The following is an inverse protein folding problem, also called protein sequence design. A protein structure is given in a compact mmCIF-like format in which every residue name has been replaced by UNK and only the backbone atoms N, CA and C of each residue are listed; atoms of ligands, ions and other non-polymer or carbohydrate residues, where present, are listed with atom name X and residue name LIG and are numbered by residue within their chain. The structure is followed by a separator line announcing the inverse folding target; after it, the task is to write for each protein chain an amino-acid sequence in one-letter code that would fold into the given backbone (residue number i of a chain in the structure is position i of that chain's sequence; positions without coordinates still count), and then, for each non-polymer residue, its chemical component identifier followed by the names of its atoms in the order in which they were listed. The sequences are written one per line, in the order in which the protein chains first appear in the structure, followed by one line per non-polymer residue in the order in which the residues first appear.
data_IF_037187935873
#
_entry.id   IF_037187935873
#
_cell.length_a   1.000
_cell.length_b   1.000
_cell.length_c   1.000
_cell.angle_alpha   90.00
_cell.angle_beta   90.00
_cell.angle_gamma   90.00
#
_symmetry.space_group_name_H-M   'P 1'
#
loop_
_entity.id
_entity.type
_entity.pdbx_description
1 polymer ?
#
# COMPACT_ATOMS: atom_id res chain seq x y z
N UNK A 1 -0.46 34.93 23.08
CA UNK A 1 -0.03 33.92 21.90
C UNK A 1 0.63 34.67 20.58
N UNK A 2 -1.10 34.41 19.71
CA UNK A 2 -0.78 34.99 18.16
C UNK A 2 -0.42 36.27 17.87
N UNK A 3 -0.83 37.22 19.10
CA UNK A 3 -0.47 39.11 18.87
C UNK A 3 1.29 38.91 19.17
N UNK A 4 1.98 38.09 19.58
CA UNK A 4 3.28 37.94 19.83
C UNK A 4 4.64 36.79 18.73
N UNK A 5 3.72 36.47 17.83
CA UNK A 5 4.23 35.64 16.57
C UNK A 5 4.66 34.45 16.96
N UNK A 6 3.94 34.01 18.47
CA UNK A 6 4.65 32.65 18.51
C UNK A 6 3.99 31.51 17.54
N UNK A 7 5.31 30.59 17.07
CA UNK A 7 4.64 29.61 16.37
C UNK A 7 4.86 28.39 17.16
N UNK A 8 3.54 27.24 17.77
CA UNK A 8 3.93 26.08 18.11
C UNK A 8 5.16 25.07 17.34
N UNK A 9 6.16 24.49 18.32
CA UNK A 9 6.97 23.72 17.44
C UNK A 9 6.44 22.49 17.85
N UNK A 10 5.78 22.31 16.79
CA UNK A 10 5.72 20.46 16.19
C UNK A 10 6.24 19.38 17.34
N UNK A 11 7.83 19.74 17.05
CA UNK A 11 8.86 18.67 17.91
C UNK A 11 8.48 18.87 19.20
N UNK A 12 8.63 20.24 19.93
CA UNK A 12 8.46 20.13 21.30
C UNK A 12 7.23 19.85 21.93
N UNK A 13 5.88 20.04 20.93
CA UNK A 13 4.26 19.70 21.18
C UNK A 13 4.71 17.77 21.56
N UNK A 14 4.93 16.86 20.58
CA UNK A 14 5.53 15.54 20.19
C UNK A 14 5.97 15.39 21.32
N UNK A 15 6.76 15.65 22.15
CA UNK A 15 7.61 15.67 23.61
C UNK A 15 6.62 15.14 24.84
N UNK A 16 5.43 16.55 24.49
CA UNK A 16 4.52 15.94 25.94
C UNK A 16 3.23 15.37 25.87
N UNK A 17 3.01 15.17 24.46
CA UNK A 17 1.53 14.43 23.94
C UNK A 17 1.86 12.94 23.85
N UNK A 18 3.33 12.63 23.61
CA UNK A 18 3.67 11.27 22.98
C UNK A 18 2.68 11.15 21.53
N UNK A 19 2.44 12.08 21.07
CA UNK A 19 1.84 12.18 19.58
C UNK A 19 2.69 12.94 18.34
N UNK A 20 3.06 12.51 17.28
CA UNK A 20 3.26 13.89 16.70
C UNK A 20 2.45 14.13 15.44
N UNK A 21 1.60 13.46 15.56
CA UNK A 21 0.09 13.83 14.67
C UNK A 21 0.51 13.86 13.41
N UNK A 22 1.13 12.39 12.72
CA UNK A 22 2.19 12.27 11.30
C UNK A 22 1.28 11.04 11.01
N UNK A 23 1.66 10.80 9.67
CA UNK A 23 0.90 9.34 9.12
C UNK A 23 2.27 8.88 8.36
N UNK A 24 2.99 7.86 8.23
CA UNK A 24 3.86 7.81 7.15
C UNK A 24 3.48 7.32 5.72
N UNK A 25 3.53 7.90 4.78
CA UNK A 25 2.87 6.78 3.55
C UNK A 25 4.16 6.68 2.45
N UNK A 26 4.58 5.48 2.54
CA UNK A 26 5.19 4.73 1.66
C UNK A 26 4.69 3.59 0.72
N UNK A 27 4.81 4.27 -0.90
CA UNK A 27 4.82 3.80 -1.99
C UNK A 27 5.56 3.69 -3.20
N UNK A 28 5.55 2.36 -4.08
CA UNK A 28 6.94 2.53 -4.92
C UNK A 28 6.64 3.35 -6.26
N UNK A 29 5.89 3.81 -6.59
CA UNK A 29 5.78 5.26 -7.69
C UNK A 29 4.77 5.98 -7.31
N UNK A 30 4.97 7.46 -7.21
CA UNK A 30 3.85 8.13 -7.56
C UNK A 30 3.21 8.69 -8.60
N UNK A 31 4.24 8.47 -9.63
CA UNK A 31 3.62 8.77 -11.14
C UNK A 31 2.73 8.07 -11.58
N UNK A 32 2.18 6.94 -11.20
CA UNK A 32 1.33 5.82 -11.36
C UNK A 32 -0.36 6.53 -10.98
N UNK A 33 -1.29 6.45 -12.14
CA UNK A 33 -2.49 6.68 -12.20
C UNK A 33 -3.12 6.07 -10.63
N UNK A 34 -3.44 5.33 -10.32
CA UNK A 34 -3.91 4.49 -9.17
C UNK A 34 -3.23 4.72 -7.55
N UNK A 35 -1.84 4.81 -7.85
CA UNK A 35 -1.06 5.56 -6.24
C UNK A 35 -1.77 6.83 -6.18
N UNK A 36 -1.44 8.04 -7.04
CA UNK A 36 -1.89 9.43 -7.22
C UNK A 36 -3.20 9.32 -6.30
N UNK A 37 -4.13 8.51 -6.83
CA UNK A 37 -5.75 8.99 -6.39
C UNK A 37 -5.73 8.58 -4.73
N UNK A 38 -5.10 6.99 -4.69
CA UNK A 38 -5.04 6.73 -3.21
C UNK A 38 -4.27 7.75 -2.39
N UNK A 39 -2.55 8.28 -2.53
CA UNK A 39 -2.56 9.24 -2.31
C UNK A 39 -3.52 10.23 -1.70
N UNK A 40 -3.89 10.83 -2.63
CA UNK A 40 -4.92 12.33 -2.72
C UNK A 40 -6.20 11.44 -1.87
N UNK A 41 -6.94 10.12 -1.33
CA UNK A 41 -8.20 10.19 -0.34
C UNK A 41 -7.10 9.69 1.09
N UNK A 42 -5.62 9.64 0.94
CA UNK A 42 -5.26 9.16 2.56
C UNK A 42 -5.06 10.72 2.83
N UNK A 43 -4.62 11.42 1.88
CA UNK A 43 -4.03 12.73 2.77
C UNK A 43 -5.64 14.13 3.08
N UNK A 44 -6.21 13.76 2.13
CA UNK A 44 -7.54 14.21 2.47
C UNK A 44 -7.88 13.85 3.75
N UNK A 45 -8.23 12.53 3.93
CA UNK A 45 -8.76 11.75 4.86
C UNK A 45 -7.86 12.16 6.37
N UNK A 46 -6.09 12.23 6.50
CA UNK A 46 -5.47 12.09 6.98
C UNK A 46 -5.59 13.71 7.93
N UNK A 47 -6.06 14.75 6.41
CA UNK A 47 -6.39 16.19 7.29
C UNK A 47 -7.45 16.57 7.40
N UNK A 48 -8.25 16.02 7.19
CA UNK A 48 -9.72 15.73 8.11
C UNK A 48 -10.04 15.34 9.85
N UNK A 49 -8.65 14.46 9.90
CA UNK A 49 -8.64 14.29 10.92
C UNK A 49 -7.45 14.93 11.77
N UNK A 50 -6.88 15.95 11.44
CA UNK A 50 -5.69 16.46 12.00
C UNK A 50 -4.51 15.97 12.12
N UNK A 51 -4.13 14.77 11.23
CA UNK A 51 -2.76 14.36 10.57
C UNK A 51 -2.24 14.93 9.58
N UNK A 52 -1.11 15.13 9.37
CA UNK A 52 -0.01 15.24 8.55
C UNK A 52 0.28 14.10 7.62
N UNK A 53 0.77 14.14 6.48
CA UNK A 53 1.02 12.72 5.80
C UNK A 53 2.68 13.11 5.14
N UNK A 54 3.51 12.40 5.31
CA UNK A 54 4.62 12.07 4.95
C UNK A 54 5.07 11.33 4.18
N UNK A 55 5.27 11.24 2.63
CA UNK A 55 5.53 10.46 1.65
C UNK A 55 6.37 10.15 1.98
N UNK A 56 7.12 8.31 1.12
CA UNK A 56 8.12 8.19 1.04
C UNK A 56 7.68 7.23 -0.21
N UNK A 57 9.07 7.38 -1.56
CA UNK A 57 8.48 6.63 -2.76
C UNK A 57 10.13 5.64 -2.70
N UNK A 58 9.48 4.31 -2.76
CA UNK A 58 10.34 3.44 -2.91
C UNK A 58 11.39 3.08 -4.60
N UNK A 59 10.70 3.67 -5.19
CA UNK A 59 11.18 3.83 -7.06
C UNK A 59 10.99 2.28 -7.33
N UNK A 60 10.66 1.48 -6.53
CA UNK A 60 10.58 -0.10 -6.78
C UNK A 60 12.33 -0.75 -6.16
N UNK A 61 12.64 0.40 -5.07
CA UNK A 61 13.83 -0.24 -5.09
C UNK A 61 13.35 -0.56 -3.75
N UNK A 62 14.49 -1.36 -2.83
CA UNK A 62 14.07 -2.31 -1.94
C UNK A 62 15.05 -1.65 -0.28
N UNK A 63 15.79 -1.04 -1.03
CA UNK A 63 17.00 -0.47 0.02
C UNK A 63 16.43 1.34 0.30
N UNK A 64 16.00 1.55 -0.62
CA UNK A 64 15.06 3.11 -0.63
C UNK A 64 13.66 2.91 0.09
N UNK A 65 13.53 1.80 0.13
CA UNK A 65 12.12 1.28 1.08
C UNK A 65 12.63 1.33 2.28
N UNK A 66 13.61 0.67 2.68
CA UNK A 66 14.36 0.23 4.20
C UNK A 66 14.66 1.66 4.51
N UNK A 67 14.93 2.14 3.70
CA UNK A 67 15.88 4.06 4.57
C UNK A 67 14.28 4.47 4.74
N UNK A 68 13.11 4.57 4.23
CA UNK A 68 12.01 5.44 4.33
C UNK A 68 11.34 4.87 5.44
N UNK A 69 11.62 3.59 5.53
CA UNK A 69 11.01 3.00 7.08
C UNK A 69 11.86 3.45 7.71
N UNK A 70 12.81 3.30 7.84
CA UNK A 70 13.76 3.83 9.31
C UNK A 70 13.81 5.75 9.32
N UNK A 71 13.51 6.37 7.55
CA UNK A 71 13.45 7.67 8.76
C UNK A 71 11.77 7.71 9.18
N UNK A 72 10.91 7.31 8.87
CA UNK A 72 9.47 7.48 9.56
C UNK A 72 9.52 6.80 11.10
N UNK A 73 10.37 5.87 11.59
CA UNK A 73 10.65 5.26 12.81
C UNK A 73 11.63 6.33 13.63
N UNK A 74 12.40 6.93 13.30
CA UNK A 74 13.47 7.86 13.26
C UNK A 74 12.42 8.96 13.77
N UNK A 75 11.75 9.59 13.04
CA UNK A 75 10.69 10.96 12.79
C UNK A 75 9.32 10.62 14.01
N UNK A 76 9.39 8.85 14.25
CA UNK A 76 8.18 9.04 15.54
C UNK A 76 6.86 9.08 14.65
N UNK A 77 6.69 8.63 13.35
CA UNK A 77 5.55 8.71 13.16
C UNK A 77 4.04 8.14 13.77
N UNK A 78 2.78 8.47 14.11
CA UNK A 78 2.13 7.66 15.02
C UNK A 78 1.44 6.33 13.97
N UNK A 79 1.70 6.51 12.90
CA UNK A 79 1.20 5.15 11.76
C UNK A 79 2.12 5.15 10.76
N UNK A 80 2.04 4.29 9.88
CA UNK A 80 2.57 3.97 9.00
C UNK A 80 1.15 3.08 7.91
N UNK A 81 1.55 3.88 6.42
CA UNK A 81 0.86 3.14 5.54
C UNK A 81 1.50 2.54 4.89
N UNK A 82 2.32 1.16 4.02
CA UNK A 82 2.89 0.51 3.35
C UNK A 82 2.12 -0.36 1.74
N UNK A 83 2.80 0.31 0.94
CA UNK A 83 2.91 -0.40 -0.18
C UNK A 83 4.09 -0.90 -0.71
N UNK A 84 4.54 -2.10 -0.24
CA UNK A 84 5.90 -2.93 -0.39
C UNK A 84 6.17 -2.64 -2.10
N UNK A 85 7.47 -2.97 -2.24
CA UNK A 85 8.34 -3.19 -3.57
C UNK A 85 8.11 -4.35 -4.14
N UNK A 86 7.80 -4.76 -5.39
CA UNK A 86 7.56 -5.75 -6.05
C UNK A 86 9.51 -6.44 -5.72
N UNK A 87 10.35 -6.20 -5.01
CA UNK A 87 11.15 -6.86 -4.72
C UNK A 87 11.75 -7.37 -3.44
N UNK A 88 10.55 -6.30 -2.09
CA UNK A 88 10.79 -6.91 -0.93
C UNK A 88 9.80 -7.69 -0.52
N UNK A 89 11.27 -8.87 -0.26
CA UNK A 89 10.41 -10.34 0.64
C UNK A 89 11.05 -10.66 1.94
N UNK A 90 11.62 -9.78 2.43
CA UNK A 90 11.67 -10.04 3.93
C UNK A 90 10.69 -8.36 4.91
N UNK A 91 10.24 -9.48 6.26
CA UNK A 91 9.63 -8.47 6.92
C UNK A 91 9.89 -8.11 7.91
N UNK A 92 11.45 -8.19 7.75
CA UNK A 92 12.19 -8.08 9.57
C UNK A 92 12.04 -6.72 9.82
N UNK A 93 12.17 -5.92 8.48
CA UNK A 93 12.05 -4.26 8.58
C UNK A 93 10.45 -3.72 9.42
N UNK A 94 9.19 -4.44 8.76
CA UNK A 94 8.20 -3.82 9.30
C UNK A 94 7.91 -4.45 10.57
N UNK A 95 8.86 -6.04 10.94
CA UNK A 95 8.34 -6.33 12.64
C UNK A 95 8.84 -5.22 13.42
N UNK A 96 10.18 -4.60 13.53
CA UNK A 96 11.24 -3.50 13.54
C UNK A 96 9.99 -2.10 14.07
N UNK A 97 9.28 -1.88 13.11
CA UNK A 97 8.33 -1.04 13.16
C UNK A 97 7.17 -1.16 14.15
N UNK A 98 6.91 -2.48 14.36
CA UNK A 98 5.94 -2.86 15.47
C UNK A 98 6.46 -2.98 16.65
N UNK A 99 7.12 -3.08 16.74
CA UNK A 99 8.11 -3.01 18.33
C UNK A 99 8.20 -2.25 18.10
N UNK A 100 8.83 -1.07 17.78
CA UNK A 100 8.68 0.22 18.29
C UNK A 100 7.68 0.89 18.64
N UNK A 101 6.55 0.23 18.53
CA UNK A 101 4.98 0.48 18.90
C UNK A 101 4.18 1.56 18.14
N UNK A 102 4.79 1.50 16.63
CA UNK A 102 3.68 2.10 15.70
C UNK A 102 3.16 1.31 14.87
N UNK A 103 1.88 1.60 14.39
CA UNK A 103 0.90 0.75 13.46
C UNK A 103 1.47 1.05 12.28
N UNK A 104 1.64 -0.31 11.73
CA UNK A 104 1.60 -0.20 10.00
C UNK A 104 0.74 -0.90 9.50
N UNK A 105 0.07 -0.48 8.99
CA UNK A 105 -1.40 -1.30 8.05
C UNK A 105 -0.45 -1.00 6.15
N UNK A 106 -0.77 -2.27 5.91
CA UNK A 106 0.03 -2.91 4.17
C UNK A 106 -1.71 -2.27 3.53
N UNK A 107 -1.26 -1.83 2.44
CA UNK A 107 -1.99 -1.98 1.23
C UNK A 107 -1.75 -1.67 -0.10
N UNK A 108 -2.38 -2.49 -0.94
CA UNK A 108 -2.38 -2.70 -2.59
C UNK A 108 -1.15 -3.95 -2.40
N UNK A 109 0.09 -3.73 -1.93
CA UNK A 109 1.07 -4.68 -1.66
C UNK A 109 1.34 -4.68 -0.13
N UNK A 110 1.70 -5.96 0.51
CA UNK A 110 2.04 -6.31 1.70
C UNK A 110 2.38 -8.23 2.15
N UNK A 111 2.55 -8.40 2.87
CA UNK A 111 3.03 -9.50 3.67
C UNK A 111 1.45 -10.07 3.90
N UNK A 112 1.14 -11.19 3.92
CA UNK A 112 -0.31 -11.68 3.87
C UNK A 112 0.12 -12.94 4.96
N UNK A 113 -1.02 -12.52 5.90
CA UNK A 113 -0.80 -13.66 7.44
C UNK A 113 0.43 -13.46 8.37
N UNK A 114 1.20 -12.35 8.28
CA UNK A 114 2.06 -11.95 8.78
C UNK A 114 2.03 -11.23 10.00
N UNK A 115 0.15 -10.48 10.33
CA UNK A 115 0.01 -10.00 11.96
C UNK A 115 0.14 -8.84 11.53
N UNK A 116 0.08 -8.19 10.32
CA UNK A 116 -0.64 -6.91 9.94
C UNK A 116 -1.51 -6.59 9.52
N UNK A 117 -2.75 -5.52 9.76
CA UNK A 117 -3.66 -5.05 8.89
C UNK A 117 -2.93 -5.00 7.65
N UNK A 118 -4.19 -5.41 6.72
CA UNK A 118 -3.86 -5.04 5.11
C UNK A 118 -4.86 -4.97 4.42
N UNK A 119 -5.00 -4.21 3.54
CA UNK A 119 -6.11 -3.77 2.73
C UNK A 119 -5.93 -4.13 1.40
N UNK A 120 -6.85 -4.72 0.49
CA UNK A 120 -6.10 -5.21 -0.87
C UNK A 120 -7.26 -5.26 -1.62
N UNK A 121 -7.24 -5.30 -2.64
CA UNK A 121 -8.23 -5.67 -4.05
C UNK A 121 -8.63 -7.27 -3.69
N UNK A 122 -9.86 -7.44 -4.46
CA UNK A 122 -10.01 -9.23 -4.39
C UNK A 122 -9.66 -9.58 -6.07
N UNK A 123 -8.04 -9.45 -6.14
CA UNK A 123 -7.75 -9.24 -7.99
C UNK A 123 -8.12 -10.38 -8.23
N UNK A 124 -8.28 -12.16 -7.47
CA UNK A 124 -8.65 -12.79 -8.27
C UNK A 124 -9.88 -12.67 -8.76
N UNK A 125 -11.03 -12.93 -7.76
CA UNK A 125 -12.59 -12.44 -8.15
C UNK A 125 -12.61 -11.73 -9.10
N UNK A 126 -12.20 -9.98 -9.24
CA UNK A 126 -12.72 -9.19 -10.17
C UNK A 126 -11.93 -9.94 -11.42
N UNK A 127 -10.96 -9.82 -11.64
CA UNK A 127 -10.27 -11.15 -13.07
C UNK A 127 -10.85 -12.29 -13.30
N UNK A 128 -11.81 -13.17 -12.69
CA UNK A 128 -12.74 -13.38 -12.75
C UNK A 128 -13.89 -13.40 -13.76
N UNK A 129 -14.30 -12.49 -12.65
CA UNK A 129 -15.37 -11.83 -12.98
C UNK A 129 -15.57 -11.17 -14.57
N UNK A 130 -14.11 -10.45 -14.55
CA UNK A 130 -13.91 -9.65 -15.90
C UNK A 130 -14.05 -10.50 -17.15
N UNK A 131 -13.37 -11.56 -16.86
CA UNK A 131 -13.32 -12.97 -18.06
C UNK A 131 -14.84 -13.56 -18.19
N UNK A 132 -15.53 -13.26 -16.84
CA UNK A 132 -16.98 -14.03 -17.37
C UNK A 132 -17.75 -13.43 -18.29
N UNK A 133 -17.79 -12.16 -17.80
CA UNK A 133 -18.40 -11.06 -18.58
C UNK A 133 -17.82 -11.44 -20.11
N UNK A 134 -16.89 -11.61 -20.33
CA UNK A 134 -16.23 -11.85 -21.59
C UNK A 134 -17.05 -12.79 -22.64
N UNK A 135 -16.71 -13.91 -21.66
CA UNK A 135 -17.77 -15.16 -22.07
C UNK A 135 -18.80 -15.26 -21.95
N UNK A 136 -20.12 -14.27 -21.51
CA UNK A 136 -20.94 -14.30 -21.49
C UNK A 136 -21.35 -13.65 -22.78
N UNK A 137 -20.13 -12.24 -23.21
CA UNK A 137 -20.76 -11.73 -24.72
C UNK A 137 -19.94 -12.57 -25.87
N UNK A 138 -19.69 -14.15 -25.87
CA UNK A 138 -19.71 -14.99 -26.54
C UNK A 138 -18.53 -14.70 -26.97
N UNK A 139 -17.38 -14.25 -26.49
CA UNK A 139 -15.82 -14.23 -26.76
C UNK A 139 -15.23 -15.76 -25.89
N UNK A 140 -14.78 -16.37 -26.98
CA UNK A 140 -14.30 -17.73 -26.59
C UNK A 140 -12.58 -17.66 -26.95
N UNK A 141 -11.22 -16.48 -27.59
CA UNK A 141 -10.51 -16.09 -27.46
C UNK A 141 -10.10 -15.24 -26.70
N UNK A 142 -9.73 -15.01 -25.36
CA UNK A 142 -9.16 -14.43 -24.86
C UNK A 142 -7.73 -14.76 -24.03
N UNK A 143 -7.23 -13.78 -24.35
CA UNK A 143 -5.67 -13.57 -24.03
C UNK A 143 -5.42 -12.63 -22.39
N UNK A 144 -4.59 -12.92 -21.67
CA UNK A 144 -4.02 -12.29 -20.54
C UNK A 144 -2.68 -12.17 -20.70
N UNK A 145 -2.60 -10.56 -20.45
CA UNK A 145 -1.54 -9.80 -20.13
C UNK A 145 -1.17 -9.93 -18.61
N UNK A 146 -0.32 -11.09 -18.26
CA UNK A 146 0.08 -10.87 -16.93
C UNK A 146 1.41 -10.00 -16.64
N UNK A 147 1.73 -9.57 -15.28
CA UNK A 147 1.77 -8.61 -14.48
C UNK A 147 2.96 -9.49 -14.18
N UNK A 148 3.87 -8.89 -13.35
CA UNK A 148 5.09 -10.10 -12.60
C UNK A 148 4.42 -10.56 -11.90
N UNK A 149 5.00 -12.21 -11.86
CA UNK A 149 4.36 -13.26 -11.55
C UNK A 149 5.20 -12.93 -9.66
N UNK A 150 5.62 -12.44 -9.24
CA UNK A 150 6.45 -12.13 -7.99
C UNK A 150 5.89 -11.64 -6.91
N UNK A 151 4.72 -10.42 -7.93
CA UNK A 151 3.66 -9.87 -7.29
C UNK A 151 2.24 -10.90 -6.93
N UNK A 152 1.53 -10.81 -5.75
CA UNK A 152 0.61 -11.65 -5.43
C UNK A 152 -0.06 -10.84 -6.61
N UNK A 153 -0.31 -9.67 -6.46
CA UNK A 153 -1.37 -9.12 -7.32
C UNK A 153 -1.58 -9.87 -9.02
N UNK A 154 -0.32 -10.09 -9.28
CA UNK A 154 -0.04 -10.81 -10.58
C UNK A 154 -0.32 -12.14 -10.83
N UNK A 155 -0.38 -12.84 -9.70
CA UNK A 155 -0.69 -14.42 -9.67
C UNK A 155 -2.34 -14.33 -9.24
N UNK A 156 -2.72 -13.85 -8.53
CA UNK A 156 -4.40 -13.88 -8.23
C UNK A 156 -5.32 -13.40 -9.63
N UNK A 157 -4.50 -12.28 -10.31
CA UNK A 157 -5.57 -12.36 -11.13
C UNK A 157 -5.00 -13.54 -12.81
N UNK A 158 -3.59 -13.88 -12.90
CA UNK A 158 -3.65 -14.75 -13.50
C UNK A 158 -4.87 -16.65 -12.90
N UNK A 159 -4.55 -16.56 -12.13
CA UNK A 159 -5.48 -17.25 -11.69
C UNK A 159 -7.01 -17.26 -11.68
N UNK A 160 -7.63 -16.18 -11.62
CA UNK A 160 -8.96 -16.10 -11.73
C UNK A 160 -9.57 -16.13 -13.29
N UNK A 161 -8.44 -15.30 -14.10
CA UNK A 161 -8.05 -15.91 -15.38
C UNK A 161 -8.14 -17.23 -15.86
N UNK A 162 -7.42 -17.78 -15.31
CA UNK A 162 -7.43 -19.51 -16.01
C UNK A 162 -8.87 -20.22 -15.22
N UNK A 163 -8.87 -19.87 -13.85
CA UNK A 163 -10.43 -20.49 -12.94
C UNK A 163 -11.68 -19.88 -14.21
N UNK A 164 -11.83 -18.91 -15.10
CA UNK A 164 -13.12 -18.50 -15.61
C UNK A 164 -12.96 -19.59 -16.78
N UNK A 165 -11.69 -19.39 -17.46
CA UNK A 165 -11.76 -20.17 -18.76
C UNK A 165 -12.07 -21.63 -18.37
N UNK A 166 -11.55 -22.20 -17.48
CA UNK A 166 -11.68 -23.98 -16.66
C UNK A 166 -13.25 -24.07 -16.53
N UNK A 167 -13.90 -23.19 -16.20
CA UNK A 167 -15.23 -23.34 -15.51
C UNK A 167 -15.88 -22.94 -16.98
N UNK A 168 -15.61 -22.70 -18.23
CA UNK A 168 -16.25 -22.87 -19.48
C UNK A 168 -15.53 -23.60 -20.52
N UNK A 169 -15.04 -24.71 -20.50
CA UNK A 169 -14.19 -25.41 -20.73
C UNK A 169 -13.57 -24.93 -22.09
N UNK A 170 -13.30 -23.41 -21.90
CA UNK A 170 -12.36 -22.57 -22.93
C UNK A 170 -10.86 -23.02 -23.04
N UNK A 171 -10.23 -23.79 -24.05
CA UNK A 171 -8.69 -23.62 -23.57
C UNK A 171 -7.52 -22.68 -23.69
N UNK A 172 -6.53 -22.69 -22.69
CA UNK A 172 -5.53 -21.41 -22.96
C UNK A 172 -4.70 -21.35 -23.91
#
# INVERSE_FOLDING_TARGET
AKKLGYRPNLVARSLTSSKSKTIGLIIPKIAHYFFASVVEAIYKTAFEHGYEVIIGVSLEDEELEKKHLETMMQMRVDGLLVSITEQTDDIERCEEVRDMGINLVFFDRGFKDAGFSYLKAEDQKSARDGVEHLIELGYTEIAHLSGYEKVEIGKYRKKGYLEALNAHDIPV
#
